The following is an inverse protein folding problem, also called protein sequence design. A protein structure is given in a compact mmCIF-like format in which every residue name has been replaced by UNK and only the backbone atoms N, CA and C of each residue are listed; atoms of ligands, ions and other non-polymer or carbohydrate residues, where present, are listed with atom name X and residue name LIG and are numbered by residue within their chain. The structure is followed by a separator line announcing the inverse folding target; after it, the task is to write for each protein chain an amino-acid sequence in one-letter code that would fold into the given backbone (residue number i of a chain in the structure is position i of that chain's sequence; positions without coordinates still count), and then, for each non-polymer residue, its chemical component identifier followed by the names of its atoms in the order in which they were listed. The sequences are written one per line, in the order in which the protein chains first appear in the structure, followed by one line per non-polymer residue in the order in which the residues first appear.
data_IF_510386540532
#
_entry.id   IF_510386540532
#
_cell.length_a   1.000
_cell.length_b   1.000
_cell.length_c   1.000
_cell.angle_alpha   90.00
_cell.angle_beta   90.00
_cell.angle_gamma   90.00
#
_symmetry.space_group_name_H-M   'P 1'
#
loop_
_entity.id
_entity.type
_entity.pdbx_description
1 polymer ?
#
# COMPACT_ATOMS: atom_id res chain seq x y z
N UNK A 1 25.70 6.68 9.86
CA UNK A 1 24.22 8.10 10.25
C UNK A 1 23.51 6.74 11.20
N UNK A 2 22.50 6.69 12.25
CA UNK A 2 21.73 5.81 12.59
C UNK A 2 20.50 5.55 12.14
N UNK A 3 20.15 4.57 12.16
CA UNK A 3 18.58 4.20 11.24
C UNK A 3 17.94 3.27 12.30
N UNK A 4 16.65 3.64 12.24
CA UNK A 4 15.70 2.66 13.18
C UNK A 4 15.13 2.28 11.98
N UNK A 5 14.59 0.67 11.74
CA UNK A 5 13.57 0.31 11.33
C UNK A 5 12.65 0.32 11.91
N UNK A 6 10.77 0.57 11.29
CA UNK A 6 10.13 0.57 11.95
C UNK A 6 8.71 -0.43 11.73
N UNK A 7 8.33 -0.95 12.34
CA UNK A 7 7.11 -1.94 11.81
C UNK A 7 5.27 -2.00 13.11
N UNK A 8 4.46 -2.22 12.49
CA UNK A 8 3.48 -2.01 13.21
C UNK A 8 2.74 -3.39 12.93
N UNK A 9 2.55 -4.10 14.29
CA UNK A 9 1.67 -5.37 14.01
C UNK A 9 0.43 -5.58 14.70
N UNK A 10 -0.11 -6.71 14.24
CA UNK A 10 -1.82 -7.38 14.79
C UNK A 10 -2.14 -8.54 14.18
N UNK A 11 -2.01 -9.15 14.85
CA UNK A 11 -2.45 -11.03 14.76
C UNK A 11 -1.53 -11.22 13.43
N UNK A 12 -0.44 -11.42 13.13
CA UNK A 12 0.65 -11.59 11.92
C UNK A 12 0.83 -13.15 12.08
N UNK A 13 0.77 -13.90 13.40
CA UNK A 13 1.18 -14.94 13.48
C UNK A 13 2.81 -15.36 12.73
N UNK A 14 2.71 -16.41 12.26
CA UNK A 14 3.63 -16.68 11.31
C UNK A 14 4.39 -16.38 10.27
N UNK A 15 3.49 -15.03 9.88
CA UNK A 15 3.64 -14.22 8.60
C UNK A 15 4.73 -13.25 8.65
N UNK A 16 4.91 -12.72 10.23
CA UNK A 16 5.87 -11.64 10.64
C UNK A 16 7.70 -12.79 10.69
N UNK A 17 7.25 -13.79 10.78
CA UNK A 17 8.77 -14.63 10.12
C UNK A 17 9.67 -14.49 9.22
N UNK A 18 8.43 -13.99 8.43
CA UNK A 18 9.14 -13.62 6.58
C UNK A 18 9.91 -12.12 6.70
N UNK A 19 9.44 -11.19 7.23
CA UNK A 19 9.96 -9.97 7.77
C UNK A 19 11.35 -9.91 8.33
N UNK A 20 11.07 -10.53 9.82
CA UNK A 20 12.33 -11.15 10.89
C UNK A 20 13.09 -11.39 10.31
N UNK A 21 13.14 -12.49 9.03
CA UNK A 21 14.68 -13.23 8.43
C UNK A 21 15.07 -11.98 7.41
N UNK A 22 14.20 -11.40 6.49
CA UNK A 22 14.53 -10.38 5.96
C UNK A 22 15.36 -9.41 6.33
N UNK A 23 15.10 -8.91 7.55
CA UNK A 23 15.64 -8.04 8.47
C UNK A 23 17.10 -8.87 8.82
N UNK A 24 17.36 -10.27 9.12
CA UNK A 24 18.08 -10.66 9.53
C UNK A 24 19.38 -11.17 8.61
N UNK A 25 18.94 -10.93 7.07
CA UNK A 25 19.77 -10.77 6.14
C UNK A 25 20.09 -10.04 5.36
N UNK A 26 20.11 -8.78 6.19
CA UNK A 26 20.18 -7.41 5.11
C UNK A 26 21.52 -7.11 5.55
N UNK A 27 22.16 -6.75 4.15
CA UNK A 27 23.54 -6.06 3.31
C UNK A 27 24.15 -4.80 4.68
N UNK A 28 23.13 -4.34 4.93
CA UNK A 28 23.23 -2.96 5.88
C UNK A 28 21.85 -3.73 6.93
N UNK A 29 22.50 -3.95 8.27
CA UNK A 29 21.75 -4.14 9.39
C UNK A 29 21.26 -2.94 9.84
N UNK A 30 20.21 -3.08 10.30
CA UNK A 30 19.85 -1.82 11.13
C UNK A 30 20.08 -1.71 12.71
N UNK A 31 20.55 -0.32 12.95
CA UNK A 31 20.99 0.53 14.09
C UNK A 31 20.11 -0.25 15.21
N UNK A 32 18.26 -0.37 15.36
CA UNK A 32 17.36 -0.40 15.96
C UNK A 32 16.09 -0.83 15.22
N UNK A 33 15.45 -1.77 15.60
CA UNK A 33 13.98 -2.21 15.20
C UNK A 33 12.78 -2.26 16.25
N UNK A 34 12.11 -0.71 15.91
CA UNK A 34 10.98 -0.76 16.91
C UNK A 34 9.80 -1.21 16.15
N UNK A 35 9.48 -2.52 17.21
CA UNK A 35 8.01 -2.95 16.27
C UNK A 35 7.43 -2.21 17.74
N UNK A 36 5.58 -2.12 17.16
CA UNK A 36 4.78 -1.89 17.95
C UNK A 36 3.45 -2.50 17.51
N UNK A 37 3.55 -3.58 18.69
CA UNK A 37 1.94 -4.78 18.31
C UNK A 37 1.14 -4.29 19.01
N UNK A 38 -0.07 -4.04 18.41
CA UNK A 38 -1.64 -3.16 18.60
C UNK A 38 -2.65 -4.41 19.44
N UNK A 39 -2.12 -5.07 20.50
CA UNK A 39 -2.14 -5.92 21.33
C UNK A 39 -2.67 -7.31 20.87
N UNK A 40 -2.29 -7.97 20.07
CA UNK A 40 -1.93 -9.41 19.64
C UNK A 40 -2.20 -10.28 20.29
N UNK A 41 -3.29 -11.51 19.84
CA UNK A 41 -3.91 -12.19 21.13
C UNK A 41 -3.43 -13.64 20.18
N UNK A 42 -2.83 -13.85 19.70
CA UNK A 42 -1.53 -14.90 18.47
C UNK A 42 -0.45 -14.89 19.10
N UNK A 43 0.51 -15.73 18.29
CA UNK A 43 1.66 -15.95 18.76
C UNK A 43 2.64 -14.51 17.92
N UNK A 44 2.14 -13.86 17.76
CA UNK A 44 2.98 -12.71 16.82
C UNK A 44 4.07 -12.03 17.78
N UNK A 45 3.73 -11.94 19.08
CA UNK A 45 4.21 -11.14 20.04
C UNK A 45 5.42 -11.94 20.48
N UNK A 46 5.53 -13.36 20.72
CA UNK A 46 6.19 -14.39 21.25
C UNK A 46 7.22 -15.16 20.34
N UNK A 47 7.09 -14.85 18.88
CA UNK A 47 7.45 -15.23 17.71
C UNK A 47 8.85 -13.75 17.28
N UNK A 48 8.46 -12.13 17.70
CA UNK A 48 9.10 -11.42 17.70
C UNK A 48 10.08 -11.34 18.59
N UNK A 49 9.73 -11.60 19.88
CA UNK A 49 10.78 -12.15 21.22
C UNK A 49 11.66 -12.94 20.77
N UNK A 50 11.79 -14.17 20.38
CA UNK A 50 12.13 -15.67 19.75
C UNK A 50 13.78 -14.73 18.85
N UNK A 51 13.38 -13.20 18.14
CA UNK A 51 14.56 -13.12 17.33
C UNK A 51 15.30 -11.69 17.64
N UNK A 52 15.08 -11.77 19.12
CA UNK A 52 16.08 -10.67 19.96
C UNK A 52 17.12 -10.37 20.11
N UNK A 53 17.94 -12.20 20.43
CA UNK A 53 19.25 -12.41 20.45
C UNK A 53 19.85 -12.15 19.03
N UNK A 54 19.01 -12.17 17.75
CA UNK A 54 19.32 -11.99 16.68
C UNK A 54 19.23 -10.57 15.90
N UNK A 55 18.61 -9.92 16.30
CA UNK A 55 18.20 -8.82 16.17
C UNK A 55 17.98 -7.34 16.98
N UNK A 56 18.45 -6.23 16.81
CA UNK A 56 18.25 -5.18 17.99
C UNK A 56 16.89 -4.94 18.19
N UNK A 57 15.95 -5.89 18.53
CA UNK A 57 14.59 -5.21 18.43
C UNK A 57 14.07 -4.35 20.13
N UNK A 58 13.22 -3.74 19.43
CA UNK A 58 12.82 -3.33 20.98
C UNK A 58 11.17 -3.17 20.24
N UNK A 59 10.45 -4.10 21.49
CA UNK A 59 9.05 -4.49 20.95
C UNK A 59 8.24 -3.72 22.16
N UNK A 60 7.08 -3.28 21.86
CA UNK A 60 6.30 -2.31 22.39
C UNK A 60 4.74 -2.81 21.97
N UNK A 61 4.01 -3.39 23.23
CA UNK A 61 2.14 -3.29 23.16
C UNK A 61 1.87 -2.70 23.53
N UNK A 62 0.57 -1.99 22.88
CA UNK A 62 -0.06 -1.02 22.45
C UNK A 62 -1.45 -0.86 22.94
N UNK A 63 -1.96 -2.31 23.14
CA UNK A 63 -3.44 -2.69 23.02
C UNK A 63 -4.45 -1.46 22.36
N UNK A 64 -5.02 -2.17 21.53
CA UNK A 64 -5.91 -0.85 20.99
C UNK A 64 -5.37 0.00 19.69
N UNK A 65 -4.28 0.29 19.58
CA UNK A 65 -3.04 1.08 19.08
C UNK A 65 -3.73 0.69 17.15
N UNK A 66 -4.54 1.84 16.86
CA UNK A 66 -4.39 1.77 15.28
C UNK A 66 -3.22 1.58 14.49
N UNK A 67 -2.94 1.39 12.77
CA UNK A 67 -1.89 1.46 12.40
C UNK A 67 -1.36 2.80 12.36
N UNK A 68 -1.48 3.93 12.72
CA UNK A 68 -1.26 5.43 12.80
C UNK A 68 -0.51 5.44 14.12
N UNK A 69 -1.61 5.47 14.98
CA UNK A 69 -0.93 5.18 16.46
C UNK A 69 0.29 4.51 16.53
N UNK A 70 0.29 3.16 16.08
CA UNK A 70 1.34 2.31 16.41
C UNK A 70 2.41 3.11 15.87
N UNK A 71 2.43 3.38 14.23
CA UNK A 71 3.74 4.06 13.60
C UNK A 71 4.01 4.99 14.41
N UNK A 72 3.63 5.90 15.19
CA UNK A 72 3.84 7.05 15.83
C UNK A 72 4.38 6.91 16.80
N UNK A 73 3.92 5.69 18.11
CA UNK A 73 4.50 5.37 18.65
C UNK A 73 5.74 4.61 18.45
N UNK A 74 6.44 3.92 17.62
CA UNK A 74 7.15 3.58 17.41
C UNK A 74 7.97 4.53 17.00
N UNK A 75 8.13 5.65 15.86
CA UNK A 75 8.85 6.38 15.95
C UNK A 75 8.81 7.41 16.68
N UNK A 76 8.35 7.90 17.68
CA UNK A 76 8.67 8.72 18.92
C UNK A 76 9.46 7.69 19.88
N UNK A 77 9.65 6.24 20.13
CA UNK A 77 10.58 5.19 21.01
C UNK A 77 11.98 5.55 19.87
N UNK A 78 12.07 5.24 18.50
CA UNK A 78 13.03 5.30 18.10
C UNK A 78 14.27 6.38 17.92
N UNK A 79 15.64 5.92 18.24
CA UNK A 79 16.65 6.59 18.50
C UNK A 79 17.72 7.00 17.25
N UNK A 80 17.18 6.59 16.16
CA UNK A 80 17.98 6.85 14.96
C UNK A 80 17.43 8.11 13.84
N UNK A 81 18.20 8.46 13.80
CA UNK A 81 18.11 9.81 13.01
C UNK A 81 17.23 10.12 11.67
N UNK A 82 17.21 8.88 11.07
CA UNK A 82 16.72 8.19 9.99
C UNK A 82 15.34 7.50 10.38
N UNK A 83 14.24 7.29 10.00
CA UNK A 83 13.16 5.93 10.55
C UNK A 83 12.37 5.50 8.83
N UNK A 84 13.30 3.88 8.56
CA UNK A 84 12.75 3.33 7.27
C UNK A 84 11.42 2.70 8.27
N UNK A 85 10.43 2.72 7.38
CA UNK A 85 9.38 1.99 7.77
C UNK A 85 9.03 1.23 6.85
N UNK A 86 8.46 -0.25 7.25
CA UNK A 86 7.74 -1.59 6.60
C UNK A 86 6.33 -1.63 7.60
N UNK A 87 5.86 -3.10 6.66
CA UNK A 87 4.75 -3.41 6.84
C UNK A 87 4.94 -4.70 7.58
N UNK A 88 4.20 -5.51 8.51
CA UNK A 88 4.72 -6.89 9.15
C UNK A 88 4.76 -8.30 8.18
N UNK A 89 3.48 -7.88 6.69
CA UNK A 89 3.38 -8.82 5.96
C UNK A 89 4.35 -8.97 4.34
N UNK A 90 5.40 -7.87 4.70
CA UNK A 90 6.37 -7.80 3.46
C UNK A 90 7.96 -9.01 3.68
N UNK A 91 8.05 -9.12 2.31
CA UNK A 91 10.05 -9.59 2.65
C UNK A 91 10.33 -8.63 2.24
N UNK A 92 11.66 -7.90 2.53
CA UNK A 92 12.55 -7.21 2.37
C UNK A 92 13.42 -7.61 1.17
N UNK A 93 13.69 -7.40 0.41
CA UNK A 93 15.28 -7.98 -0.66
C UNK A 93 16.32 -7.79 0.64
N UNK A 94 17.39 -8.28 0.24
CA UNK A 94 19.03 -8.70 0.96
C UNK A 94 19.36 -7.16 1.28
N UNK A 95 19.38 -6.04 -0.13
CA UNK A 95 19.80 -4.89 -0.07
C UNK A 95 18.83 -3.93 0.51
N UNK A 96 17.81 -4.22 0.48
CA UNK A 96 16.45 -3.14 0.98
C UNK A 96 17.19 -1.85 1.12
N UNK A 97 17.57 -1.99 3.03
CA UNK A 97 17.79 -0.97 4.00
C UNK A 97 19.10 0.12 3.26
N UNK A 98 19.97 -0.56 2.79
CA UNK A 98 21.16 0.08 2.06
C UNK A 98 20.83 0.80 1.42
N UNK A 99 20.32 1.00 0.03
CA UNK A 99 19.37 1.33 -1.15
C UNK A 99 18.47 2.57 -0.84
N UNK A 100 18.13 1.95 0.38
CA UNK A 100 16.52 2.72 0.82
C UNK A 100 17.31 4.24 1.93
N UNK A 101 18.43 4.33 2.43
CA UNK A 101 19.29 5.26 3.22
C UNK A 101 20.36 5.66 2.25
N UNK A 102 20.88 5.25 0.91
CA UNK A 102 22.00 5.70 0.08
C UNK A 102 21.33 7.05 -0.29
N UNK A 103 20.64 7.54 -0.17
CA UNK A 103 20.21 8.82 -0.62
C UNK A 103 20.29 10.13 0.27
N UNK A 104 20.15 9.74 1.22
CA UNK A 104 20.44 10.02 2.73
C UNK A 104 21.76 10.99 3.27
N UNK A 105 22.43 9.80 2.90
CA UNK A 105 24.37 9.31 2.76
C UNK A 105 24.77 10.40 1.28
N UNK A 106 24.08 10.32 0.27
CA UNK A 106 25.01 11.19 -0.76
C UNK A 106 24.28 12.76 -0.18
N UNK A 107 23.15 13.05 -0.34
CA UNK A 107 22.41 14.45 -0.20
C UNK A 107 21.94 14.93 1.04
N UNK A 108 22.90 15.39 2.36
CA UNK A 108 22.18 15.72 3.38
C UNK A 108 21.03 16.77 3.37
N UNK A 109 20.17 17.37 2.21
CA UNK A 109 18.88 17.98 1.38
C UNK A 109 17.61 16.74 1.48
N UNK A 110 18.05 15.88 1.24
CA UNK A 110 16.45 14.24 1.34
C UNK A 110 16.55 14.79 2.53
N UNK A 111 15.16 14.33 2.89
CA UNK A 111 14.31 14.51 3.68
C UNK A 111 13.12 13.17 3.82
N UNK A 112 12.75 13.05 2.89
CA UNK A 112 11.99 11.47 2.68
C UNK A 112 12.66 10.81 1.13
N UNK A 113 12.58 9.17 1.40
CA UNK A 113 12.88 8.28 0.29
C UNK A 113 11.67 7.18 0.52
N UNK A 114 11.48 7.42 -0.98
CA UNK A 114 10.23 6.00 -1.64
C UNK A 114 11.36 4.82 -1.93
N UNK A 115 11.00 4.14 -1.59
CA UNK A 115 11.61 2.32 -2.15
C UNK A 115 10.32 2.37 -2.88
N UNK A 116 10.52 1.10 -3.68
CA UNK A 116 9.17 0.02 -4.27
C UNK A 116 8.94 -1.02 -3.66
N UNK A 117 7.73 -1.56 -4.65
CA UNK A 117 6.95 -2.90 -3.87
C UNK A 117 6.93 -3.63 -5.42
N UNK A 118 6.72 -4.80 -4.98
CA UNK A 118 6.53 -6.00 -6.42
C UNK A 118 5.26 -6.71 -5.30
N UNK A 119 4.61 -7.66 -6.54
CA UNK A 119 3.68 -9.01 -5.74
C UNK A 119 4.70 -10.33 -5.37
N UNK A 120 4.38 -10.54 -4.63
CA UNK A 120 4.67 -11.95 -4.29
C UNK A 120 3.70 -13.13 -4.40
N UNK A 121 3.75 -13.22 -5.84
CA UNK A 121 2.53 -14.05 -6.34
C UNK A 121 2.57 -15.67 -6.16
N UNK A 122 1.68 -16.26 -5.59
CA UNK A 122 1.85 -17.69 -5.33
C UNK A 122 0.57 -18.62 -6.31
N UNK A 123 -0.42 -17.82 -6.70
CA UNK A 123 -1.65 -18.55 -7.31
C UNK A 123 -1.65 -17.94 -8.39
N UNK A 124 -2.20 -18.07 -9.95
CA UNK A 124 -3.10 -17.33 -10.91
C UNK A 124 -3.61 -16.08 -10.61
N UNK A 125 -4.46 -16.77 -9.44
CA UNK A 125 -5.73 -14.70 -8.37
C UNK A 125 -5.10 -14.14 -8.47
N UNK A 126 -3.69 -14.69 -7.38
CA UNK A 126 -2.86 -13.65 -7.00
C UNK A 126 -2.12 -12.55 -8.05
N UNK A 127 -1.75 -13.33 -9.21
CA UNK A 127 -0.97 -12.70 -10.60
C UNK A 127 -2.36 -11.72 -11.11
N UNK A 128 -3.06 -12.35 -11.06
CA UNK A 128 -3.96 -11.46 -11.85
C UNK A 128 -4.40 -9.90 -10.69
N UNK A 129 -4.38 -9.88 -9.26
CA UNK A 129 -4.82 -9.16 -8.39
C UNK A 129 -3.51 -8.23 -8.40
N UNK A 130 -2.17 -8.89 -8.42
CA UNK A 130 -1.00 -7.76 -8.67
C UNK A 130 -1.03 -7.06 -9.97
N UNK A 131 -0.85 -7.32 -10.96
CA UNK A 131 -1.52 -6.88 -12.02
C UNK A 131 -2.05 -5.65 -12.24
N UNK A 132 -3.62 -6.05 -11.59
CA UNK A 132 -4.89 -5.09 -11.29
C UNK A 132 -4.33 -4.18 -10.53
N UNK A 133 -3.80 -4.28 -9.60
CA UNK A 133 -3.84 -3.18 -8.56
C UNK A 133 -2.54 -2.70 -8.29
N UNK A 134 -1.33 -3.15 -8.58
CA UNK A 134 -0.01 -2.11 -8.49
C UNK A 134 1.01 -2.00 -9.87
N UNK A 135 1.03 -0.79 -9.63
CA UNK A 135 2.56 -0.48 -10.78
C UNK A 135 2.68 -0.81 -10.78
N UNK A 136 3.54 -1.28 -12.32
CA UNK A 136 4.65 -1.68 -12.73
C UNK A 136 6.48 -0.67 -12.13
N UNK A 137 7.41 -0.63 -12.40
CA UNK A 137 8.32 0.09 -12.15
C UNK A 137 8.35 0.81 -13.33
N UNK A 138 8.02 1.12 -14.73
CA UNK A 138 8.10 1.75 -15.60
C UNK A 138 6.75 2.24 -15.67
N UNK A 139 5.83 2.40 -14.75
CA UNK A 139 4.96 3.19 -14.44
C UNK A 139 5.01 4.35 -13.54
N UNK A 140 6.10 4.47 -12.84
CA UNK A 140 6.34 5.40 -11.89
C UNK A 140 7.19 6.61 -12.69
N UNK A 141 6.38 7.79 -12.71
CA UNK A 141 7.08 8.87 -12.53
C UNK A 141 7.89 9.14 -10.97
N UNK A 142 8.96 9.80 -10.94
CA UNK A 142 10.25 9.85 -9.78
C UNK A 142 9.29 10.79 -8.90
N UNK A 143 9.56 11.82 -10.25
CA UNK A 143 8.91 13.11 -9.73
C UNK A 143 7.58 13.53 -8.66
N UNK A 144 6.60 12.76 -8.93
CA UNK A 144 5.51 12.38 -8.44
C UNK A 144 5.02 11.20 -7.54
N UNK A 145 5.91 10.70 -7.72
CA UNK A 145 5.26 9.06 -6.37
C UNK A 145 5.29 9.18 -5.46
N UNK A 146 4.50 8.99 -4.85
CA UNK A 146 4.00 9.10 -3.11
C UNK A 146 4.77 7.62 -2.97
N UNK A 147 5.31 7.12 -1.49
CA UNK A 147 5.51 6.20 -1.17
C UNK A 147 4.53 5.40 -0.95
N UNK A 148 4.71 3.97 -0.29
CA UNK A 148 3.76 2.97 0.40
C UNK A 148 4.57 2.63 1.54
N UNK A 149 4.17 3.09 2.90
CA UNK A 149 5.04 2.76 4.27
C UNK A 149 5.52 1.00 4.05
N UNK A 150 5.21 0.45 2.95
CA UNK A 150 6.10 -0.89 2.93
C UNK A 150 7.55 -0.75 2.64
N UNK A 151 7.67 0.44 2.05
CA UNK A 151 8.98 0.95 1.99
C UNK A 151 9.16 2.35 1.79
N UNK A 152 9.83 2.81 2.96
CA UNK A 152 9.36 4.36 2.73
C UNK A 152 10.16 4.52 4.17
N UNK A 153 11.74 5.41 4.12
CA UNK A 153 12.13 6.16 4.87
C UNK A 153 12.39 7.94 4.99
N UNK A 154 12.61 8.51 6.19
CA UNK A 154 12.29 10.10 6.28
C UNK A 154 13.45 10.36 7.31
N UNK A 155 13.74 11.41 7.13
CA UNK A 155 14.18 12.08 8.54
C UNK A 155 13.59 12.29 9.84
N UNK A 156 13.50 11.51 11.09
CA UNK A 156 12.83 11.46 12.32
C UNK A 156 12.64 13.50 12.30
N UNK A 157 13.52 14.37 12.42
CA UNK A 157 12.83 16.00 12.22
C UNK A 157 11.55 16.08 11.13
N UNK A 158 11.84 15.55 10.09
CA UNK A 158 10.75 16.02 9.75
C UNK A 158 9.69 14.97 9.74
N UNK A 159 9.28 14.29 10.32
CA UNK A 159 8.26 13.73 10.68
C UNK A 159 7.44 14.47 11.93
N UNK A 160 8.59 15.16 12.83
CA UNK A 160 8.06 15.97 13.93
C UNK A 160 7.62 16.92 13.33
N UNK A 161 8.37 17.54 12.25
CA UNK A 161 7.82 18.94 11.66
C UNK A 161 6.64 18.50 10.97
N UNK A 162 6.05 17.13 10.74
CA UNK A 162 4.84 17.54 9.64
C UNK A 162 4.01 16.75 10.81
N UNK A 163 4.04 16.77 12.06
CA UNK A 163 3.23 16.28 13.18
C UNK A 163 2.74 14.55 13.44
N UNK A 164 3.51 14.19 12.73
CA UNK A 164 2.82 12.76 12.73
C UNK A 164 2.63 11.70 11.43
N UNK A 165 1.99 10.85 11.92
CA UNK A 165 0.40 9.79 11.10
C UNK A 165 -0.71 10.36 11.84
N UNK A 166 -2.03 10.78 11.17
CA UNK A 166 -3.38 11.23 11.64
C UNK A 166 -3.45 10.17 12.25
N UNK A 167 -3.54 9.66 13.63
CA UNK A 167 -4.67 8.99 14.14
C UNK A 167 -5.84 8.65 14.21
N UNK A 168 -6.34 9.84 14.02
CA UNK A 168 -7.96 9.58 13.33
C UNK A 168 -8.15 8.64 12.42
N UNK A 169 -7.45 8.28 11.53
CA UNK A 169 -7.33 7.59 10.30
C UNK A 169 -6.87 6.38 10.52
N UNK A 170 -7.60 5.19 10.60
CA UNK A 170 -7.33 3.82 10.06
C UNK A 170 -6.75 3.08 8.76
N UNK A 171 -6.93 3.67 8.03
CA UNK A 171 -6.73 3.89 6.20
C UNK A 171 -6.24 5.29 5.90
N UNK A 172 -5.81 5.20 4.49
CA UNK A 172 -5.25 5.92 3.57
C UNK A 172 -4.29 7.07 4.61
N UNK A 173 -3.67 6.76 6.12
CA UNK A 173 -2.89 7.79 6.49
C UNK A 173 -1.78 7.67 6.32
N UNK A 174 -1.01 6.98 5.90
CA UNK A 174 -0.02 7.12 4.82
C UNK A 174 -0.13 8.42 3.37
N UNK A 175 -1.03 8.09 3.07
CA UNK A 175 -1.45 8.96 2.37
C UNK A 175 -1.55 10.91 2.58
N UNK A 176 -1.88 10.88 3.77
CA UNK A 176 -2.71 12.13 4.06
C UNK A 176 -0.95 12.39 5.02
N UNK A 177 -0.08 11.70 6.10
CA UNK A 177 1.96 11.90 5.97
C UNK A 177 2.20 12.46 4.75
N UNK A 178 2.21 11.14 3.62
CA UNK A 178 2.89 11.57 2.28
C UNK A 178 3.00 13.08 1.51
N UNK A 179 1.70 13.75 1.52
CA UNK A 179 1.03 14.86 1.63
C UNK A 179 2.10 15.75 2.30
N UNK A 180 1.37 16.07 3.33
CA UNK A 180 2.34 16.62 4.48
C UNK A 180 3.92 16.72 4.56
N UNK A 181 4.61 15.70 4.46
CA UNK A 181 6.01 15.36 3.75
C UNK A 181 6.34 16.34 2.78
N UNK A 182 5.77 15.88 1.80
CA UNK A 182 5.72 16.45 0.06
C UNK A 182 6.07 18.05 0.77
N UNK A 183 4.67 18.64 1.43
CA UNK A 183 4.60 19.84 1.14
C UNK A 183 5.32 20.68 2.12
N UNK A 184 5.81 20.15 3.49
CA UNK A 184 6.71 21.06 4.53
C UNK A 184 7.57 20.71 4.64
N UNK A 185 8.30 19.29 4.35
CA UNK A 185 9.62 18.67 3.97
C UNK A 185 10.39 18.56 2.79
N UNK A 186 9.42 18.78 1.46
CA UNK A 186 10.10 18.71 0.40
C UNK A 186 9.86 17.19 -0.27
N UNK A 187 9.64 17.11 -1.63
CA UNK A 187 9.42 15.81 -2.52
C UNK A 187 10.28 14.25 -2.07
N UNK A 188 9.72 13.20 -2.15
CA UNK A 188 10.55 11.98 -2.06
C UNK A 188 11.43 11.60 -2.85
N UNK A 189 12.75 11.15 -2.68
CA UNK A 189 13.73 10.52 -3.45
C UNK A 189 13.07 9.61 -4.09
N UNK A 190 12.97 9.01 -5.28
CA UNK A 190 12.85 7.57 -5.59
C UNK A 190 14.09 6.38 -5.48
N UNK A 191 14.15 6.02 -5.07
CA UNK A 191 14.98 4.74 -4.71
C UNK A 191 14.37 3.22 -4.95
N UNK A 192 14.27 3.22 -6.31
CA UNK A 192 13.25 1.58 -6.99
C UNK A 192 13.90 0.26 -6.43
N UNK A 193 15.96 0.30 -6.08
CA UNK A 193 16.00 -1.00 -5.81
C UNK A 193 15.80 -1.05 -4.55
N UNK A 194 15.56 -0.22 -3.53
CA UNK A 194 14.54 -0.56 -2.51
C UNK A 194 13.94 -1.27 -2.49
N UNK A 195 13.45 -2.57 -2.45
CA UNK A 195 12.68 -3.12 -2.94
C UNK A 195 11.96 -4.19 -1.61
N UNK A 196 10.69 -4.39 -1.54
CA UNK A 196 9.97 -5.08 -0.93
C UNK A 196 8.83 -5.98 -1.67
N UNK A 197 8.74 -7.40 -1.35
CA UNK A 197 7.86 -8.05 -2.20
C UNK A 197 6.34 -8.60 -1.48
N UNK A 198 5.31 -8.41 -1.36
CA UNK A 198 4.30 -8.52 -0.55
C UNK A 198 3.15 -9.30 -1.24
N UNK A 199 2.30 -9.94 -0.60
CA UNK A 199 1.18 -11.15 -1.04
C UNK A 199 0.48 -10.44 -1.83
N UNK A 200 -0.26 -9.69 -2.30
CA UNK A 200 -1.57 -9.88 -2.79
C UNK A 200 -2.71 -10.66 -2.51
N UNK A 201 -3.80 -9.92 -2.18
CA UNK A 201 -5.19 -10.46 -1.33
C UNK A 201 -5.76 -11.95 -1.73
N UNK A 202 -5.58 -12.91 -1.41
CA UNK A 202 -5.79 -14.19 -1.83
C UNK A 202 -7.40 -14.38 -2.60
N UNK A 203 -8.63 -13.44 -1.97
CA UNK A 203 -9.83 -13.60 -2.55
C UNK A 203 -10.32 -12.49 -2.91
N UNK A 204 -11.84 -12.74 -3.96
CA UNK A 204 -12.33 -11.59 -4.05
C UNK A 204 -12.81 -10.74 -2.53
N UNK A 205 -13.04 -11.56 -1.82
CA UNK A 205 -13.80 -10.77 -0.26
C UNK A 205 -13.01 -9.98 0.28
N UNK A 206 -11.70 -10.76 0.50
CA UNK A 206 -10.59 -9.97 1.37
C UNK A 206 -10.44 -8.46 0.45
N UNK A 207 -10.25 -8.44 -0.64
CA UNK A 207 -9.84 -7.60 -1.43
C UNK A 207 -11.41 -6.74 -1.71
N UNK A 208 -12.53 -6.93 -1.99
CA UNK A 208 -13.87 -6.30 -1.61
C UNK A 208 -13.60 -5.72 0.15
N UNK A 209 -13.25 -6.20 0.78
CA UNK A 209 -13.20 -5.33 2.01
C UNK A 209 -12.35 -4.80 2.39
N UNK A 210 -10.78 -5.15 1.94
CA UNK A 210 -9.78 -3.83 1.40
C UNK A 210 -9.74 -2.65 1.07
N UNK A 211 -10.44 -2.51 -0.14
CA UNK A 211 -10.91 -1.68 -0.89
C UNK A 211 -11.93 -0.39 -0.74
N UNK A 212 -12.81 -1.59 0.01
CA UNK A 212 -14.39 -0.69 0.78
C UNK A 212 -13.52 0.06 1.82
N UNK A 213 -12.59 -0.69 2.60
CA UNK A 213 -12.20 0.25 3.88
C UNK A 213 -11.10 1.80 3.16
N UNK A 214 -10.34 1.46 2.29
CA UNK A 214 -9.36 2.04 1.78
C UNK A 214 -9.79 3.49 1.37
N UNK A 215 -11.30 3.02 0.24
CA UNK A 215 -12.18 4.31 -0.28
C UNK A 215 -12.94 5.12 0.74
N UNK A 216 -13.42 4.25 2.14
CA UNK A 216 -13.58 5.12 3.40
C UNK A 216 -12.78 5.88 4.03
N UNK A 217 -11.07 5.17 3.95
CA UNK A 217 -10.21 6.10 4.23
C UNK A 217 -10.24 7.75 3.17
N UNK A 218 -10.48 7.56 2.21
CA UNK A 218 -10.72 8.44 0.93
C UNK A 218 -11.60 9.50 1.53
N UNK A 219 -12.59 8.97 1.89
CA UNK A 219 -13.82 9.89 2.17
C UNK A 219 -13.62 10.78 3.16
N UNK A 220 -12.81 9.65 4.35
CA UNK A 220 -12.74 10.50 5.75
C UNK A 220 -11.12 11.50 5.06
N UNK A 221 -10.39 11.19 4.97
CA UNK A 221 -9.05 12.48 4.22
C UNK A 221 -9.51 13.34 3.43
N UNK A 222 -11.27 13.02 2.80
CA UNK A 222 -11.11 13.86 1.89
C UNK A 222 -10.59 14.02 0.41
N UNK A 223 -9.93 12.33 0.15
CA UNK A 223 -8.91 12.65 -0.85
C UNK A 223 -9.76 12.04 -2.11
N UNK A 224 -8.94 12.14 -3.45
CA UNK A 224 -9.54 11.64 -5.00
C UNK A 224 -11.34 12.21 -4.89
N UNK A 225 -11.81 12.91 -4.63
CA UNK A 225 -13.31 13.31 -5.15
C UNK A 225 -13.03 13.16 -6.53
N UNK A 226 -12.55 14.15 -7.57
CA UNK A 226 -12.78 13.87 -9.06
C UNK A 226 -12.18 11.98 -9.29
N UNK A 227 -11.83 11.17 -8.80
CA UNK A 227 -12.14 10.17 -9.37
C UNK A 227 -12.96 8.99 -8.46
N UNK A 228 -13.38 9.40 -7.67
CA UNK A 228 -14.52 8.99 -7.26
C UNK A 228 -15.41 9.54 -8.66
N UNK A 229 -16.12 10.68 -8.40
CA UNK A 229 -16.80 11.07 -9.03
C UNK A 229 -17.06 10.55 -10.44
N UNK A 230 -15.37 10.67 -10.96
CA UNK A 230 -16.02 9.72 -12.67
C UNK A 230 -16.64 8.35 -12.39
N UNK A 231 -15.70 7.56 -11.26
CA UNK A 231 -16.35 6.28 -11.28
C UNK A 231 -18.41 6.39 -11.14
N UNK A 232 -18.53 7.36 -10.38
CA UNK A 232 -20.15 7.35 -10.32
C UNK A 232 -20.71 7.42 -11.63
N UNK A 233 -20.17 8.27 -12.08
CA UNK A 233 -20.45 9.39 -13.09
C UNK A 233 -20.50 7.89 -14.61
N UNK A 234 -19.62 7.23 -14.28
CA UNK A 234 -19.31 5.87 -15.59
C UNK A 234 -20.60 4.85 -15.29
N UNK A 235 -20.42 4.70 -13.92
CA UNK A 235 -21.18 3.26 -13.33
C UNK A 235 -22.85 3.71 -13.07
N UNK A 236 -23.11 5.05 -13.28
CA UNK A 236 -25.00 5.03 -12.28
C UNK A 236 -25.06 6.02 -13.95
N UNK A 237 -24.81 6.68 -14.72
CA UNK A 237 -24.72 7.12 -15.97
C UNK A 237 -24.18 6.92 -17.25
N UNK A 238 -23.31 6.94 -17.32
CA UNK A 238 -22.59 6.44 -18.52
C UNK A 238 -23.04 4.91 -19.20
N UNK A 239 -22.89 4.00 -18.01
CA UNK A 239 -23.54 2.59 -18.13
C UNK A 239 -24.64 2.55 -18.81
N UNK A 240 -25.73 2.84 -17.96
CA UNK A 240 -27.29 2.61 -18.09
C UNK A 240 -27.89 3.47 -19.44
N UNK A 241 -26.83 4.76 -19.61
CA UNK A 241 -27.13 5.24 -20.83
C UNK A 241 -26.62 4.62 -22.08
N UNK A 242 -25.67 3.60 -22.14
CA UNK A 242 -25.30 2.82 -23.19
C UNK A 242 -25.90 1.85 -23.19
N UNK A 243 -26.48 1.20 -22.14
CA UNK A 243 -27.60 0.09 -22.52
C UNK A 243 -28.75 0.53 -22.36
N UNK A 244 -29.39 1.62 -22.60
CA UNK A 244 -30.64 2.52 -23.00
C UNK A 244 -30.72 2.71 -24.10
N UNK A 245 -29.71 2.58 -24.79
CA UNK A 245 -29.46 3.10 -26.43
C UNK A 245 -29.35 2.14 -27.04
N UNK A 246 -28.69 0.85 -26.81
CA UNK A 246 -28.65 -0.46 -27.19
C UNK A 246 -30.02 -1.17 -27.38
N UNK A 247 -30.98 -0.87 -26.23
CA UNK A 247 -32.83 -1.36 -26.49
C UNK A 247 -33.15 -0.34 -27.45
N UNK A 248 -32.89 0.85 -27.18
CA UNK A 248 -34.12 2.34 -27.67
C UNK A 248 -33.60 2.53 -29.26
N UNK A 249 -32.36 2.61 -29.47
CA UNK A 249 -31.91 3.32 -30.40
C UNK A 249 -31.47 2.38 -31.62
N UNK A 250 -30.26 1.20 -31.43
CA UNK A 250 -29.31 0.32 -31.70
C UNK A 250 -28.40 -0.64 -30.94
N UNK A 251 -28.61 -2.19 -31.53
CA UNK A 251 -28.01 -2.85 -30.67
C UNK A 251 -26.54 -3.03 -30.65
N UNK A 252 -26.03 -2.04 -31.72
CA UNK A 252 -24.68 -1.75 -31.66
C UNK A 252 -23.82 -0.92 -31.00
N UNK A 253 -25.22 -0.13 -30.10
CA UNK A 253 -24.24 0.82 -28.99
C UNK A 253 -23.80 -0.33 -27.69
N UNK A 254 -23.81 -1.42 -27.44
CA UNK A 254 -24.08 -2.49 -26.82
C UNK A 254 -22.18 -2.71 -27.33
N UNK A 255 -21.67 -2.48 -28.31
CA UNK A 255 -20.59 -2.59 -28.47
C UNK A 255 -19.01 -1.77 -27.18
N UNK A 256 -20.14 -0.56 -27.61
CA UNK A 256 -19.23 0.49 -26.10
C UNK A 256 -18.46 -0.32 -24.66
N UNK A 257 -19.71 -1.22 -24.96
CA UNK A 257 -19.09 -2.32 -23.53
C UNK A 257 -17.95 -2.46 -23.70
N UNK A 258 -17.71 -3.12 -25.01
CA UNK A 258 -16.63 -4.29 -25.17
C UNK A 258 -15.27 -3.09 -25.08
N UNK A 259 -15.61 -1.35 -26.06
CA UNK A 259 -14.54 -0.66 -25.90
C UNK A 259 -14.11 -0.10 -24.41
N UNK A 260 -15.39 0.01 -23.91
CA UNK A 260 -14.60 0.34 -22.54
C UNK A 260 -14.30 -0.49 -21.96
N UNK A 261 -14.71 -1.79 -21.78
CA UNK A 261 -13.54 -3.05 -21.21
C UNK A 261 -12.33 -3.43 -21.21
N UNK A 262 -12.14 -3.02 -22.58
CA UNK A 262 -10.83 -3.08 -23.19
C UNK A 262 -9.66 -1.99 -22.58
N UNK A 263 -10.17 -0.91 -23.37
CA UNK A 263 -9.42 0.39 -22.64
C UNK A 263 -9.35 0.58 -20.89
N UNK A 264 -10.47 -0.13 -20.38
CA UNK A 264 -10.24 -0.34 -18.56
C UNK A 264 -9.30 -1.14 -18.14
N UNK A 265 -9.07 -2.61 -18.97
CA UNK A 265 -8.64 -3.53 -18.47
C UNK A 265 -6.88 -3.29 -19.18
N UNK A 266 -6.72 -2.22 -20.44
CA UNK A 266 -5.40 -2.46 -20.96
C UNK A 266 -4.32 -2.52 -20.20
N UNK A 267 -4.27 -1.45 -19.24
CA UNK A 267 -3.16 -1.24 -18.25
C UNK A 267 -2.68 -2.95 -17.78
N UNK A 268 -3.85 -3.30 -16.70
CA UNK A 268 -3.47 -4.80 -16.19
C UNK A 268 -3.18 -5.42 -16.58
N UNK A 269 -3.83 -6.12 -18.07
CA UNK A 269 -2.90 -7.02 -18.73
C UNK A 269 -1.71 -6.72 -19.52
N UNK A 270 -1.63 -5.43 -19.64
CA UNK A 270 -0.15 -5.00 -19.68
C UNK A 270 0.93 -5.23 -19.07
N UNK A 271 0.69 -5.80 -17.57
CA UNK A 271 1.59 -5.96 -16.52
C UNK A 271 1.14 -7.51 -16.73
N UNK A 272 0.50 -8.08 -16.99
CA UNK A 272 0.68 -9.69 -16.73
C UNK A 272 1.64 -10.38 -17.04
N UNK A 273 1.87 -10.34 -18.29
CA UNK A 273 3.40 -11.21 -18.31
C UNK A 273 4.66 -10.74 -17.43
N UNK A 274 4.83 -9.56 -17.29
CA UNK A 274 6.09 -9.20 -16.23
C UNK A 274 5.21 -10.22 -14.62
N UNK A 275 3.64 -9.70 -13.87
CA UNK A 275 3.72 -10.89 -12.62
C UNK A 275 3.72 -12.03 -12.74
N UNK A 276 3.20 -12.86 -14.00
CA UNK A 276 3.03 -14.36 -14.34
C UNK A 276 4.66 -14.88 -14.07
N UNK A 277 5.61 -13.87 -14.60
CA UNK A 277 7.08 -14.36 -14.25
C UNK A 277 6.96 -15.21 -12.85
N UNK A 278 6.87 -14.39 -12.16
CA UNK A 278 6.91 -14.94 -10.22
C UNK A 278 5.76 -15.74 -10.22
N UNK A 279 5.61 -16.46 -11.16
CA UNK A 279 4.57 -17.68 -10.67
C UNK A 279 4.93 -18.86 -11.19
N UNK A 280 6.31 -19.96 -10.77
CA UNK A 280 6.73 -20.93 -11.18
C UNK A 280 5.54 -21.68 -12.55
N UNK A 281 6.15 -22.40 -12.98
CA UNK A 281 5.46 -23.22 -14.12
C UNK A 281 3.78 -22.38 -14.52
N UNK A 282 3.95 -21.30 -14.81
CA UNK A 282 2.33 -20.93 -15.44
C UNK A 282 2.88 -21.10 -16.70
N UNK A 283 2.04 -21.83 -17.22
CA UNK A 283 0.97 -22.39 -18.56
C UNK A 283 0.52 -21.09 -19.33
N UNK A 284 -0.04 -21.41 -20.54
CA UNK A 284 -0.45 -20.44 -21.64
C UNK A 284 -2.08 -20.53 -20.91
N UNK A 285 -2.64 -21.43 -20.23
CA UNK A 285 -4.32 -22.02 -20.13
C UNK A 285 -4.01 -20.52 -18.72
N UNK A 286 -3.05 -20.90 -17.55
CA UNK A 286 -2.82 -19.69 -16.83
C UNK A 286 -3.03 -18.68 -16.92
N UNK A 287 -2.27 -18.01 -18.27
CA UNK A 287 -2.15 -16.61 -18.25
C UNK A 287 -3.58 -16.57 -19.12
N UNK A 288 -4.62 -17.16 -19.40
CA UNK A 288 -5.85 -16.71 -19.93
C UNK A 288 -6.76 -16.71 -18.49
N UNK A 289 -6.63 -17.58 -17.71
CA UNK A 289 -7.74 -17.33 -16.71
C UNK A 289 -6.95 -16.36 -15.37
N UNK A 290 -5.95 -15.48 -15.57
CA UNK A 290 -5.63 -14.16 -15.19
C UNK A 290 -5.88 -13.27 -15.75
N UNK A 291 -5.71 -13.08 -16.81
CA UNK A 291 -6.31 -12.16 -18.51
C UNK A 291 -8.35 -12.11 -17.83
N UNK A 292 -8.78 -13.31 -17.43
CA UNK A 292 -10.50 -13.26 -17.21
C UNK A 292 -10.24 -12.61 -16.10
N UNK A 293 -9.58 -12.68 -14.92
CA UNK A 293 -9.65 -12.44 -13.60
C UNK A 293 -9.85 -10.67 -13.83
N UNK A 294 -8.88 -10.15 -14.13
CA UNK A 294 -8.60 -8.90 -14.65
C UNK A 294 -9.94 -7.73 -14.19
N UNK A 295 -10.60 -8.11 -15.11
CA UNK A 295 -12.22 -7.35 -15.72
C UNK A 295 -12.73 -7.18 -14.13
N UNK A 296 -13.02 -8.81 -13.91
CA UNK A 296 -13.46 -9.08 -12.39
C UNK A 296 -13.13 -8.64 -11.19
N UNK A 297 -11.47 -8.44 -10.96
CA UNK A 297 -11.21 -7.96 -9.89
C UNK A 297 -11.58 -6.18 -10.10
N UNK A 298 -11.29 -5.51 -11.06
CA UNK A 298 -11.46 -4.24 -11.40
C UNK A 298 -12.92 -3.69 -11.73
N UNK A 299 -14.21 -4.33 -11.63
CA UNK A 299 -15.14 -3.98 -11.29
C UNK A 299 -16.04 -4.58 -9.77
N UNK A 300 -14.73 -5.26 -9.18
CA UNK A 300 -15.42 -5.74 -7.57
C UNK A 300 -14.68 -4.58 -6.96
N UNK A 301 -13.26 -4.55 -7.36
CA UNK A 301 -12.57 -2.92 -6.65
C UNK A 301 -13.40 -2.05 -6.72
N UNK A 302 -14.17 -1.89 -8.04
CA UNK A 302 -15.17 0.35 -8.07
C UNK A 302 -16.32 -0.06 -7.37
N UNK A 303 -16.77 -1.47 -7.32
CA UNK A 303 -18.30 -1.41 -6.19
C UNK A 303 -17.58 -1.51 -5.12
N UNK A 304 -16.69 -1.82 -4.61
CA UNK A 304 -16.02 -1.60 -2.82
C UNK A 304 -15.70 -0.22 -2.50
N UNK A 305 -15.25 0.83 -3.57
CA UNK A 305 -14.66 2.20 -3.48
C UNK A 305 -16.08 2.87 -3.82
N UNK A 306 -17.16 2.68 -4.53
CA UNK A 306 -18.51 3.27 -4.13
C UNK A 306 -19.15 3.00 -2.89
N UNK A 307 -18.74 1.86 -2.57
CA UNK A 307 -19.74 1.68 -1.16
C UNK A 307 -19.22 2.14 0.21
N UNK A 308 -17.75 1.95 -0.50
CA UNK A 308 -16.62 2.74 0.80
C UNK A 308 -16.54 4.15 1.03
N UNK A 309 -16.67 4.79 -0.21
CA UNK A 309 -16.29 6.42 0.12
C UNK A 309 -17.34 7.34 0.77
N UNK A 310 -18.97 7.13 0.54
CA UNK A 310 -19.48 8.10 0.93
C UNK A 310 -19.91 7.63 2.61
N UNK A 311 -19.97 6.35 3.02
CA UNK A 311 -19.52 6.06 4.29
C UNK A 311 -18.28 7.09 5.14
N UNK A 312 -16.92 7.01 4.56
CA UNK A 312 -16.08 7.94 5.22
C UNK A 312 -16.28 9.61 4.91
N UNK A 313 -17.00 9.58 3.63
CA UNK A 313 -17.95 11.34 3.65
C UNK A 313 -18.70 11.66 5.01
N UNK A 314 -19.93 11.01 5.39
CA UNK A 314 -20.68 11.02 6.04
C UNK A 314 -19.70 10.94 7.36
N UNK A 315 -18.93 9.91 7.66
CA UNK A 315 -17.76 9.74 9.10
C UNK A 315 -17.46 11.42 9.12
N UNK A 316 -16.94 11.79 8.20
CA UNK A 316 -16.16 13.20 8.02
C UNK A 316 -17.11 14.15 8.02
N UNK A 317 -18.00 14.47 7.74
CA UNK A 317 -19.38 15.53 8.03
C UNK A 317 -19.95 15.77 9.46
N UNK A 318 -19.82 14.36 10.05
CA UNK A 318 -20.20 14.26 11.42
C UNK A 318 -19.36 13.95 12.72
N UNK A 319 -17.69 14.10 12.36
CA UNK A 319 -16.56 14.02 13.38
C UNK A 319 -15.91 15.10 13.02
N UNK A 320 -15.97 15.96 11.78
CA UNK A 320 -15.04 17.00 11.29
C UNK A 320 -13.84 16.93 12.47
N UNK A 321 -13.34 15.83 11.55
CA UNK A 321 -11.52 16.04 11.89
C UNK A 321 -10.80 16.90 11.74
N UNK A 322 -9.87 16.91 11.99
CA UNK A 322 -8.66 17.99 11.98
C UNK A 322 -8.70 18.26 10.51
N UNK A 323 -8.44 19.64 10.00
CA UNK A 323 -7.62 19.91 8.38
C UNK A 323 -6.39 20.03 8.44
N UNK A 324 -5.87 18.51 7.92
CA UNK A 324 -4.63 18.06 7.61
C UNK A 324 -3.72 18.83 6.38
N UNK A 325 -4.51 19.65 5.32
CA UNK A 325 -4.07 20.61 4.45
C UNK A 325 -3.34 21.62 4.69
#
# INVERSE_FOLDING_TARGET
MRVSVIATVLNEGESIRRLLESLASQSRLPDEIVIVDGGSTDQTAAIIQSYTNRLPIVLRVEPGANISRGRNLAIAAASGAIIAATDAGVRLTDRWLEYLIAPFESDPSVQGVSGFFLPDVRTVFEAAMGATVLPQRTDINPATFLPSSRSVAFTKAAWERVGGYPEWLDYCEDLVFDFRMKDIAGPFTFAPDALVYFQPRTSLRAFYKQYRLYARGDGKADLWRKRHAIRYGVYLIGAPLIAAAGFAIHPTAWGLFAVGAVAYCRRPWSRLPAVMRGLPHAGTLDFVKAAAWVPVIRVVGDVAKMIGYPAGVLWRIRHRPPDWR
#
